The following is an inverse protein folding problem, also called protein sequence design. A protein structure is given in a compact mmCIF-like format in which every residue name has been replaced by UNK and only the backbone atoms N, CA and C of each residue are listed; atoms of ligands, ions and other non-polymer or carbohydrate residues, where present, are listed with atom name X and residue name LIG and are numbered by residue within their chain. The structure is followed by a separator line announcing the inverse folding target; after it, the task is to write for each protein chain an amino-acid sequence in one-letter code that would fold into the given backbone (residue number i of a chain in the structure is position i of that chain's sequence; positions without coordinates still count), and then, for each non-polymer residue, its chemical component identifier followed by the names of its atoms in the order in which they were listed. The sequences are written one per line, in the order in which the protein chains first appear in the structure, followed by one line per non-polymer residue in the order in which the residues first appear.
data_IF_988549187643
#
_entry.id   IF_988549187643
#
_cell.length_a   1.000
_cell.length_b   1.000
_cell.length_c   1.000
_cell.angle_alpha   90.00
_cell.angle_beta   90.00
_cell.angle_gamma   90.00
#
_symmetry.space_group_name_H-M   'P 1'
#
loop_
_entity.id
_entity.type
_entity.pdbx_description
1 polymer ?
#
# COMPACT_ATOMS: atom_id res chain seq x y z
N UNK A 1 3.95 -4.99 3.37
CA UNK A 1 2.37 -5.45 3.88
C UNK A 1 2.41 -6.05 4.91
N UNK A 2 2.87 -7.25 5.20
CA UNK A 2 3.21 -8.40 6.22
C UNK A 2 4.30 -7.86 7.42
N UNK A 3 5.22 -6.78 7.09
CA UNK A 3 6.16 -6.53 8.06
C UNK A 3 5.47 -4.95 8.59
N UNK A 4 4.16 -4.64 8.44
CA UNK A 4 3.47 -3.59 9.11
C UNK A 4 2.26 -3.42 9.62
N UNK A 5 1.70 -5.39 10.05
CA UNK A 5 0.27 -5.17 10.71
C UNK A 5 0.76 -4.60 12.25
N UNK A 6 -0.30 -4.32 12.85
CA UNK A 6 -0.37 -4.11 14.02
C UNK A 6 -1.79 -4.51 14.66
N UNK A 7 -2.06 -4.11 15.94
CA UNK A 7 -3.51 -4.19 16.47
C UNK A 7 -4.15 -2.90 17.29
N UNK A 8 -5.58 -3.08 17.26
CA UNK A 8 -6.08 -1.96 17.60
C UNK A 8 -6.41 -2.35 19.10
N UNK A 9 -6.50 -1.13 19.59
CA UNK A 9 -6.98 -1.17 21.10
C UNK A 9 -7.99 -2.53 21.60
N UNK A 10 -8.90 -2.61 20.66
CA UNK A 10 -10.35 -3.79 20.32
C UNK A 10 -8.88 -5.05 19.84
N UNK A 11 -8.36 -5.10 19.87
CA UNK A 11 -7.34 -6.36 19.10
C UNK A 11 -8.01 -6.59 17.47
N UNK A 12 -8.21 -5.76 17.15
CA UNK A 12 -8.82 -6.26 15.54
C UNK A 12 -6.99 -5.78 14.76
N UNK A 13 -6.43 -6.78 13.89
CA UNK A 13 -5.27 -6.53 13.41
C UNK A 13 -5.57 -5.61 12.30
N UNK A 14 -4.83 -4.68 12.06
CA UNK A 14 -4.76 -3.68 10.26
C UNK A 14 -3.86 -3.46 10.05
N UNK A 15 -3.71 -2.44 8.93
CA UNK A 15 -2.10 -2.01 8.29
C UNK A 15 -2.92 -0.44 8.24
N UNK A 16 -1.64 0.63 8.08
CA UNK A 16 -2.00 1.46 8.15
C UNK A 16 -1.40 1.82 6.30
N UNK A 17 -2.45 2.31 5.43
CA UNK A 17 -1.62 2.29 4.23
C UNK A 17 -0.83 3.23 3.84
N UNK A 18 -0.71 4.31 4.67
CA UNK A 18 0.68 5.28 4.94
C UNK A 18 1.77 4.43 4.95
N UNK A 19 1.94 3.45 6.01
CA UNK A 19 2.64 2.46 6.49
C UNK A 19 3.97 1.39 5.25
N UNK A 20 2.48 1.00 4.64
CA UNK A 20 2.52 0.28 3.55
C UNK A 20 3.39 0.90 2.09
N UNK A 21 2.50 2.43 2.17
CA UNK A 21 3.00 3.17 0.64
C UNK A 21 4.78 3.66 1.14
N UNK A 22 4.81 4.18 2.25
CA UNK A 22 6.08 4.47 2.95
C UNK A 22 7.30 3.09 2.33
N UNK A 23 7.16 2.11 3.18
CA UNK A 23 8.00 0.83 2.67
C UNK A 23 8.30 0.67 1.29
N UNK A 24 7.05 0.55 0.16
CA UNK A 24 6.93 0.95 -1.28
C UNK A 24 8.10 1.74 -1.83
N UNK A 25 7.75 3.22 -0.93
CA UNK A 25 8.83 4.03 -1.89
C UNK A 25 9.70 4.18 -1.50
N UNK A 26 10.22 3.65 -0.34
CA UNK A 26 11.47 3.55 0.42
C UNK A 26 11.96 2.26 -0.63
N UNK A 27 11.49 1.26 -0.65
CA UNK A 27 11.74 -0.16 -1.60
C UNK A 27 12.26 0.83 -3.30
N UNK A 28 11.22 1.06 -3.72
CA UNK A 28 11.77 2.14 -5.35
C UNK A 28 13.09 3.31 -5.02
N UNK A 29 13.07 3.30 -3.76
CA UNK A 29 14.26 4.30 -4.02
C UNK A 29 16.11 3.56 -4.20
N UNK A 30 15.49 2.56 -2.79
CA UNK A 30 16.93 2.17 -2.61
C UNK A 30 17.30 1.06 -4.34
N UNK A 31 16.01 0.28 -4.46
CA UNK A 31 16.42 -0.33 -6.12
C UNK A 31 17.29 0.38 -7.12
N UNK A 32 16.85 1.93 -7.07
CA UNK A 32 16.89 2.99 -7.98
C UNK A 32 18.85 3.52 -7.41
N UNK A 33 19.14 3.71 -6.25
CA UNK A 33 20.38 4.39 -5.77
C UNK A 33 21.39 2.83 -5.88
N UNK A 34 20.93 1.68 -5.67
CA UNK A 34 21.45 0.58 -5.84
C UNK A 34 21.94 0.05 -7.58
N UNK A 35 21.27 0.47 -8.58
CA UNK A 35 21.43 0.57 -9.77
C UNK A 35 20.91 -0.75 -9.83
N UNK A 36 19.64 -1.18 -9.49
CA UNK A 36 19.28 -2.60 -9.57
C UNK A 36 17.71 -2.87 -9.67
N UNK A 37 17.06 -3.51 -9.96
CA UNK A 37 16.02 -3.77 -10.83
C UNK A 37 14.67 -4.16 -9.62
N UNK A 38 13.99 -3.52 -9.28
CA UNK A 38 12.56 -3.95 -8.57
C UNK A 38 11.60 -4.90 -9.79
N UNK A 39 12.09 -6.04 -9.29
CA UNK A 39 11.05 -7.15 -10.53
C UNK A 39 9.43 -7.14 -10.14
N UNK A 40 8.99 -6.54 -8.94
CA UNK A 40 8.11 -6.85 -9.01
C UNK A 40 6.98 -6.88 -6.98
N UNK A 41 6.10 -6.38 -6.59
CA UNK A 41 5.72 -6.11 -5.60
C UNK A 41 4.10 -7.24 -5.57
N UNK A 42 4.62 -7.59 -4.05
CA UNK A 42 3.49 -8.68 -3.49
C UNK A 42 2.79 -7.75 -2.43
N UNK A 43 1.28 -8.00 -3.05
CA UNK A 43 0.00 -7.43 -2.02
C UNK A 43 -0.96 -8.21 -1.94
N UNK A 44 -1.30 -7.76 -0.39
CA UNK A 44 -2.70 -8.61 -0.23
C UNK A 44 -3.96 -7.74 -0.31
N UNK A 45 -4.77 -7.77 -1.57
CA UNK A 45 -5.59 -7.30 -1.76
C UNK A 45 -7.31 -7.96 -2.12
N UNK A 46 -8.44 -7.19 -1.56
CA UNK A 46 -9.44 -7.64 -2.53
C UNK A 46 -10.30 -6.43 -3.59
N UNK A 47 -11.07 -7.11 -4.19
CA UNK A 47 -11.67 -5.90 -5.09
C UNK A 47 -13.05 -5.67 -4.47
N UNK A 48 -13.44 -6.29 -3.10
CA UNK A 48 -14.50 -6.37 -2.41
C UNK A 48 -13.86 -4.60 -1.45
N UNK A 49 -15.15 -3.51 -1.46
CA UNK A 49 -14.93 -2.40 -0.56
C UNK A 49 -15.14 -2.45 1.32
N UNK A 50 -13.77 -3.93 1.54
CA UNK A 50 -13.79 -3.75 2.94
C UNK A 50 -13.21 -2.81 3.52
N UNK A 51 -13.30 -3.01 4.85
CA UNK A 51 -12.69 -1.44 5.61
C UNK A 51 -11.68 -2.61 6.70
N UNK A 52 -10.43 -3.24 6.12
CA UNK A 52 -9.38 -3.90 6.72
C UNK A 52 -8.00 -3.28 6.76
N UNK A 53 -7.82 -2.36 6.15
CA UNK A 53 -6.58 -1.16 6.14
C UNK A 53 -7.03 0.09 6.52
N UNK A 54 -6.68 0.82 7.43
CA UNK A 54 -6.54 2.24 7.76
C UNK A 54 -6.11 3.11 6.55
N UNK A 55 -6.46 4.37 6.61
CA UNK A 55 -6.25 5.47 5.84
C UNK A 55 -6.37 4.86 4.34
N UNK A 56 -5.64 5.45 3.42
CA UNK A 56 -5.91 5.71 1.53
C UNK A 56 -6.38 7.01 1.35
N UNK A 57 -7.35 6.85 0.21
CA UNK A 57 -8.11 8.22 0.07
C UNK A 57 -9.29 8.07 0.57
N UNK A 58 -10.19 7.26 1.32
CA UNK A 58 -10.96 7.02 1.78
C UNK A 58 -10.97 7.39 3.64
N UNK A 59 -9.91 7.82 3.79
CA UNK A 59 -9.49 8.16 5.51
C UNK A 59 -9.57 7.04 6.56
N UNK A 60 -10.20 5.40 6.10
CA UNK A 60 -10.57 5.08 7.15
C UNK A 60 -9.92 5.01 8.11
N UNK A 61 -10.53 5.03 9.44
CA UNK A 61 -10.31 4.85 10.99
C UNK A 61 -10.41 3.32 11.72
N UNK A 62 -10.08 3.41 12.79
CA UNK A 62 -10.64 2.13 13.88
C UNK A 62 -11.91 1.97 13.74
N UNK A 63 -13.09 3.03 14.03
CA UNK A 63 -14.25 2.98 14.25
C UNK A 63 -14.61 2.26 12.95
N UNK A 64 -14.32 2.24 11.57
CA UNK A 64 -14.46 2.16 10.21
C UNK A 64 -14.28 0.60 9.94
N UNK A 65 -13.67 -0.17 10.86
CA UNK A 65 -13.00 -1.55 10.64
C UNK A 65 -14.26 -2.48 11.01
N UNK A 66 -15.11 -1.79 11.75
CA UNK A 66 -16.21 -2.75 12.14
C UNK A 66 -17.27 -3.26 10.95
N UNK A 67 -17.51 -2.05 9.59
CA UNK A 67 -17.98 -2.13 8.92
C UNK A 67 -18.10 -3.05 7.61
N UNK A 68 -17.09 -3.41 7.54
CA UNK A 68 -16.96 -4.67 6.52
C UNK A 68 -15.33 -5.00 6.69
N UNK A 69 -15.26 -5.69 7.82
CA UNK A 69 -13.89 -6.45 7.93
C UNK A 69 -14.22 -7.80 8.12
N UNK A 70 -13.81 -8.66 6.28
CA UNK A 70 -14.18 -9.83 6.14
C UNK A 70 -12.76 -10.88 6.18
N UNK A 71 -11.48 -10.50 6.50
CA UNK A 71 -10.61 -11.61 6.30
C UNK A 71 -10.63 -12.65 8.01
N UNK A 72 -10.55 -13.28 7.70
CA UNK A 72 -10.18 -14.06 8.60
C UNK A 72 -8.17 -14.48 9.18
N UNK A 73 -7.81 -14.13 8.30
CA UNK A 73 -6.22 -14.19 8.53
C UNK A 73 -5.69 -12.37 8.64
N UNK A 74 -4.98 -11.64 7.93
CA UNK A 74 -4.53 -10.62 8.05
C UNK A 74 -5.31 -9.64 6.78
N UNK A 75 -5.32 -8.49 7.26
CA UNK A 75 -5.94 -7.20 6.52
C UNK A 75 -5.54 -6.42 5.45
N UNK A 76 -6.82 -6.86 3.93
CA UNK A 76 -6.27 -6.68 2.87
C UNK A 76 -6.62 -5.32 2.60
N UNK A 77 -5.66 -5.05 1.59
CA UNK A 77 -6.20 -3.58 0.97
C UNK A 77 -7.88 -3.54 0.10
N UNK A 78 -8.68 -2.63 -0.02
CA UNK A 78 -9.99 -2.69 -0.74
C UNK A 78 -9.29 -2.59 -1.94
N UNK A 79 -10.47 -1.99 -2.60
CA UNK A 79 -10.03 -1.40 -3.86
C UNK A 79 -9.52 -0.40 -4.63
N UNK A 80 -9.85 0.56 -3.94
CA UNK A 80 -9.27 1.97 -4.20
C UNK A 80 -8.07 2.05 -3.39
N UNK A 81 -7.41 1.24 -2.75
CA UNK A 81 -6.12 1.59 -1.84
C UNK A 81 -5.51 0.46 -2.93
N UNK A 82 -5.88 -0.53 -3.30
CA UNK A 82 -4.91 -1.04 -4.55
C UNK A 82 -4.87 -0.14 -5.92
N UNK A 83 -5.72 -0.02 -5.86
CA UNK A 83 -5.81 1.44 -7.15
C UNK A 83 -4.50 2.07 -6.87
N UNK A 84 -4.60 2.92 -5.70
CA UNK A 84 -3.80 3.77 -5.59
C UNK A 84 -2.44 3.67 -5.65
N UNK A 85 -1.91 2.33 -4.94
CA UNK A 85 -0.64 2.03 -4.92
C UNK A 85 -0.30 1.19 -6.25
N UNK A 86 -0.95 1.41 -7.47
CA UNK A 86 -0.86 0.75 -8.74
C UNK A 86 -0.37 2.32 -9.38
N UNK A 87 -1.37 3.09 -9.15
CA UNK A 87 -0.87 4.20 -9.44
C UNK A 87 0.33 5.17 -9.33
N UNK A 88 0.77 4.74 -8.14
CA UNK A 88 1.87 5.18 -7.51
C UNK A 88 3.50 4.94 -8.21
N UNK A 89 3.38 3.42 -8.43
CA UNK A 89 4.29 2.67 -8.94
C UNK A 89 3.99 2.65 -10.57
N UNK A 90 3.55 3.12 -10.81
CA UNK A 90 3.18 3.44 -12.30
C UNK A 90 3.98 4.90 -12.79
N UNK A 91 2.93 6.17 -11.66
CA UNK A 91 4.02 7.15 -11.49
C UNK A 91 5.42 7.20 -11.60
N UNK A 92 5.66 6.42 -10.24
CA UNK A 92 7.25 6.51 -10.55
C UNK A 92 7.89 6.18 -12.01
N UNK A 93 7.51 4.85 -11.85
CA UNK A 93 8.60 4.42 -13.37
C UNK A 93 7.74 5.13 -14.84
N UNK A 94 7.54 5.91 -14.30
CA UNK A 94 6.91 6.70 -15.40
C UNK A 94 8.14 8.06 -15.43
N UNK A 95 8.37 8.65 -14.07
CA UNK A 95 9.15 9.56 -13.94
C UNK A 95 10.49 9.18 -14.54
N UNK A 96 10.96 8.04 -14.10
CA UNK A 96 12.28 7.31 -14.67
C UNK A 96 12.34 6.85 -15.83
N UNK A 97 11.40 6.70 -16.34
CA UNK A 97 11.86 6.58 -18.37
C UNK A 97 11.96 8.04 -18.79
N UNK A 98 11.37 8.91 -18.40
CA UNK A 98 11.93 10.36 -18.38
C UNK A 98 13.02 10.97 -19.49
N UNK A 99 13.40 10.95 -20.18
CA UNK A 99 15.07 11.10 -20.29
C UNK A 99 15.13 12.59 -19.31
N UNK A 100 16.53 12.49 -18.58
CA UNK A 100 16.72 13.92 -18.35
C UNK A 100 17.35 15.42 -19.53
N UNK A 101 16.29 15.90 -19.36
CA UNK A 101 16.45 17.08 -20.29
C UNK A 101 17.90 17.64 -20.37
N UNK A 102 18.94 16.98 -21.32
CA UNK A 102 20.06 17.67 -20.91
C UNK A 102 19.92 19.07 -21.57
N UNK A 103 20.35 20.21 -20.55
CA UNK A 103 20.74 21.27 -21.33
C UNK A 103 22.32 20.75 -21.19
#
# INVERSE_FOLDING_TARGET
MHGNTQSTGSGIKTRKFGDIFEELQQTLQIHKEQGSFLGGVHLELTGDAVTECLGGSENLDEDDLSTNYTSFCDPRLNEKQALELAFLIADHYRKERRPSATL
#
